data_IF_818089652321
#
_entry.id   IF_818089652321
#
_cell.length_a   1.000
_cell.length_b   1.000
_cell.length_c   1.000
_cell.angle_alpha   90.00
_cell.angle_beta   90.00
_cell.angle_gamma   90.00
#
_symmetry.space_group_name_H-M   'P 1'
#
loop_
_entity.id
_entity.type
_entity.pdbx_description
1 polymer ?
#
# COMPACT_ATOMS: atom_id res chain seq x y z
N UNK A 1 -5.15 22.07 8.31
CA UNK A 1 -4.01 20.78 7.18
C UNK A 1 -5.39 20.40 6.19
N UNK A 2 -4.22 20.05 5.13
CA UNK A 2 -4.90 19.04 4.44
C UNK A 2 -4.74 17.73 4.27
N UNK A 3 -5.72 16.63 4.18
CA UNK A 3 -5.14 15.16 4.76
C UNK A 3 -4.58 14.33 3.04
N UNK A 4 -5.15 15.24 1.93
CA UNK A 4 -4.87 15.04 0.50
C UNK A 4 -4.48 15.85 -0.17
N UNK A 5 -3.07 15.30 -0.89
CA UNK A 5 -2.20 16.62 -1.92
C UNK A 5 -2.38 15.79 -3.36
N UNK A 6 -2.93 16.62 -4.26
CA UNK A 6 -3.26 15.79 -5.40
C UNK A 6 -2.34 16.51 -6.37
N UNK A 7 -0.91 16.31 -6.93
CA UNK A 7 -0.35 16.59 -8.14
C UNK A 7 -0.24 15.92 -9.38
N UNK A 8 0.28 16.61 -10.37
CA UNK A 8 0.35 16.27 -11.55
C UNK A 8 2.22 15.69 -11.71
N UNK A 9 2.36 14.28 -12.08
CA UNK A 9 3.27 13.85 -11.70
C UNK A 9 4.56 13.75 -13.56
N UNK A 10 5.27 14.51 -13.48
CA UNK A 10 6.56 14.44 -14.94
C UNK A 10 7.09 13.22 -14.17
N UNK A 11 7.50 12.17 -15.69
CA UNK A 11 8.48 11.38 -15.54
C UNK A 11 9.49 11.34 -14.78
N UNK A 12 10.47 12.75 -15.00
CA UNK A 12 11.62 13.13 -14.60
C UNK A 12 12.16 13.66 -13.74
N UNK A 13 11.09 14.20 -13.12
CA UNK A 13 11.17 14.95 -11.31
C UNK A 13 9.98 14.46 -10.42
N UNK A 14 8.80 13.27 -10.68
CA UNK A 14 7.88 13.01 -10.00
C UNK A 14 8.49 12.42 -8.76
N UNK A 15 9.49 12.09 -8.60
CA UNK A 15 9.64 11.31 -7.45
C UNK A 15 10.16 12.35 -6.48
N UNK A 16 11.23 13.18 -6.74
CA UNK A 16 12.29 14.40 -6.09
C UNK A 16 10.54 15.06 -5.38
N UNK A 17 10.26 15.71 -5.90
CA UNK A 17 8.81 16.79 -5.68
C UNK A 17 8.34 15.96 -4.92
N UNK A 18 7.58 14.48 -5.28
CA UNK A 18 6.52 13.50 -4.33
C UNK A 18 7.57 13.61 -2.83
N UNK A 19 8.90 13.68 -2.72
CA UNK A 19 9.78 13.47 -1.92
C UNK A 19 9.49 14.24 -0.56
N UNK A 20 9.65 15.45 -1.33
CA UNK A 20 9.38 16.93 -1.05
C UNK A 20 8.22 17.48 -0.18
N UNK A 21 7.67 17.43 -1.23
CA UNK A 21 6.11 17.26 -0.19
C UNK A 21 5.76 15.99 0.87
N UNK A 22 6.04 15.03 0.47
CA UNK A 22 6.27 14.15 2.00
C UNK A 22 6.83 13.99 3.11
N UNK A 23 7.64 14.79 2.93
CA UNK A 23 8.36 15.62 3.99
C UNK A 23 8.16 16.70 4.48
N UNK A 24 7.24 17.20 4.04
CA UNK A 24 6.72 18.80 4.40
C UNK A 24 5.33 18.87 5.53
N UNK A 25 5.04 17.73 5.64
CA UNK A 25 3.62 16.96 6.04
C UNK A 25 3.39 15.96 6.38
N UNK A 26 2.31 15.38 7.46
CA UNK A 26 1.50 14.24 7.24
C UNK A 26 0.74 13.74 6.25
N UNK A 27 0.38 14.39 5.24
CA UNK A 27 -1.03 14.46 4.06
C UNK A 27 -0.38 13.36 3.23
N UNK A 28 -1.59 12.70 2.94
CA UNK A 28 -1.36 11.35 1.87
C UNK A 28 -1.21 12.32 0.48
N UNK A 29 -0.75 11.51 -0.52
CA UNK A 29 0.23 12.09 -1.78
C UNK A 29 -0.65 11.57 -2.63
N UNK A 30 -1.55 12.11 -4.17
CA UNK A 30 -2.07 11.28 -5.34
C UNK A 30 -1.16 11.82 -6.29
N UNK A 31 -0.52 10.89 -6.96
CA UNK A 31 0.54 11.48 -8.39
C UNK A 31 -0.35 11.22 -9.64
N UNK A 32 -0.41 12.09 -10.36
CA UNK A 32 -1.77 11.70 -11.59
C UNK A 32 -0.97 12.27 -12.40
N UNK A 33 0.05 11.17 -13.55
CA UNK A 33 0.64 11.75 -14.59
C UNK A 33 -0.15 12.16 -15.89
N UNK A 34 -1.47 11.98 -15.98
CA UNK A 34 -1.81 12.12 -17.17
C UNK A 34 -3.44 12.39 -16.71
N UNK A 35 -4.80 13.07 -17.16
CA UNK A 35 -5.97 13.32 -16.73
C UNK A 35 -6.48 11.09 -17.31
N UNK A 36 -7.47 11.06 -16.16
CA UNK A 36 -7.79 9.37 -16.33
C UNK A 36 -9.48 10.05 -16.27
N UNK A 37 -9.99 9.44 -17.48
CA UNK A 37 -11.59 9.69 -17.29
C UNK A 37 -12.54 8.83 -16.52
N UNK A 38 -11.73 7.88 -16.14
CA UNK A 38 -12.76 6.52 -14.58
C UNK A 38 -11.32 6.11 -13.86
N UNK A 39 -11.60 6.08 -12.75
CA UNK A 39 -11.05 4.86 -12.18
C UNK A 39 -11.75 4.05 -11.39
N UNK A 40 -11.70 3.09 -12.82
CA UNK A 40 -13.04 2.06 -12.10
C UNK A 40 -12.19 1.07 -11.25
N UNK A 41 -10.89 0.28 -11.00
CA UNK A 41 -10.11 -0.69 -10.09
C UNK A 41 -8.92 -0.11 -9.80
N UNK A 42 -8.90 -0.39 -8.80
CA UNK A 42 -8.10 0.07 -7.78
C UNK A 42 -7.11 -1.15 -7.18
N UNK A 43 -5.84 -0.87 -7.30
CA UNK A 43 -4.89 -1.83 -6.69
C UNK A 43 -4.67 -1.13 -5.45
N UNK A 44 -4.59 -2.11 -3.94
CA UNK A 44 -4.26 -1.70 -2.74
C UNK A 44 -3.53 -2.42 -2.21
N UNK A 45 -2.07 -2.43 -2.31
CA UNK A 45 -0.88 -3.15 -1.75
C UNK A 45 -0.66 -3.17 -0.30
N UNK A 46 -0.59 -4.06 0.47
CA UNK A 46 -0.80 -4.06 1.72
C UNK A 46 -0.06 -4.84 2.57
N UNK A 47 1.12 -4.44 3.31
CA UNK A 47 1.83 -5.18 4.04
C UNK A 47 0.90 -5.91 5.76
N UNK A 48 1.11 -7.44 5.58
CA UNK A 48 0.43 -7.81 6.28
C UNK A 48 0.86 -7.16 7.81
N UNK A 49 -0.15 -6.63 8.26
CA UNK A 49 -0.12 -6.08 10.07
C UNK A 49 -0.64 -4.66 10.31
N UNK A 50 -0.23 -4.26 11.63
CA UNK A 50 -0.98 -2.86 12.03
C UNK A 50 -1.12 -2.25 10.91
N UNK A 51 -0.10 -1.85 10.02
CA UNK A 51 0.03 -0.21 9.19
C UNK A 51 -0.74 -0.53 8.20
N UNK A 52 -1.56 -1.63 7.70
CA UNK A 52 -2.05 -1.32 6.72
C UNK A 52 -3.83 -1.71 6.61
N UNK A 53 -3.79 -1.34 8.15
CA UNK A 53 -5.63 -1.14 8.38
C UNK A 53 -5.96 -0.07 8.14
N UNK A 54 -4.75 1.37 8.43
CA UNK A 54 -5.21 2.62 8.12
C UNK A 54 -5.20 3.12 7.18
N UNK A 55 -4.29 2.37 5.81
CA UNK A 55 -4.54 2.53 4.54
C UNK A 55 -5.49 2.00 4.03
N UNK A 56 -5.97 0.99 4.23
CA UNK A 56 -7.63 0.38 3.56
C UNK A 56 -8.46 1.37 4.37
N UNK A 57 -9.04 1.77 5.41
CA UNK A 57 -10.10 2.94 5.65
C UNK A 57 -9.73 3.81 4.90
N UNK A 58 -8.30 4.52 5.04
CA UNK A 58 -8.31 6.08 3.76
C UNK A 58 -8.73 5.82 2.56
N UNK A 59 -7.93 4.64 2.59
CA UNK A 59 -8.44 4.25 0.56
C UNK A 59 -9.74 3.94 0.17
N UNK A 60 -9.86 3.15 1.22
CA UNK A 60 -11.59 2.22 1.20
C UNK A 60 -12.82 4.23 1.03
N UNK A 61 -12.64 4.77 2.05
CA UNK A 61 -13.45 5.90 1.53
C UNK A 61 -13.34 6.65 0.07
N UNK A 62 -12.13 6.63 -0.16
CA UNK A 62 -11.60 7.49 -1.74
C UNK A 62 -12.99 6.64 -2.72
N UNK A 63 -11.99 5.08 -2.34
CA UNK A 63 -12.47 3.96 -3.75
C UNK A 63 -14.14 4.19 -3.67
N UNK A 64 -15.04 4.26 -2.36
CA UNK A 64 -15.96 4.45 -2.65
C UNK A 64 -16.92 5.52 -3.18
N UNK A 65 -16.01 6.83 -3.33
CA UNK A 65 -16.37 7.79 -3.75
C UNK A 65 -16.01 8.06 -5.29
N UNK A 66 -15.14 7.26 -5.55
CA UNK A 66 -14.70 6.92 -7.23
C UNK A 66 -15.95 5.81 -7.87
N UNK A 67 -16.79 5.48 -6.71
CA UNK A 67 -17.44 4.19 -7.43
C UNK A 67 -16.81 2.98 -8.19
N UNK A 68 -15.62 2.95 -7.46
CA UNK A 68 -14.68 1.99 -7.88
C UNK A 68 -14.74 0.49 -7.25
N UNK A 69 -14.23 -0.46 -7.91
CA UNK A 69 -13.81 -1.99 -7.09
C UNK A 69 -12.39 -1.83 -6.66
N UNK A 70 -11.66 -2.78 -5.72
CA UNK A 70 -10.41 -2.92 -5.07
C UNK A 70 -9.79 -3.83 -5.01
N UNK A 71 -8.84 -4.76 -5.25
CA UNK A 71 -8.13 -5.21 -4.79
C UNK A 71 -6.99 -5.25 -4.41
N UNK A 72 -7.08 -6.12 -3.12
CA UNK A 72 -5.92 -5.83 -1.98
C UNK A 72 -4.47 -7.15 -2.15
N UNK A 73 -4.04 -6.67 -2.40
CA UNK A 73 -2.74 -6.68 -2.89
C UNK A 73 -1.28 -7.19 -1.56
N UNK A 74 -1.01 -8.25 -1.31
CA UNK A 74 0.07 -8.56 -0.33
C UNK A 74 0.59 -9.47 -1.59
N UNK A 75 2.14 -9.21 -0.91
CA UNK A 75 3.25 -9.96 -2.09
C UNK A 75 4.64 -10.66 -0.55
N UNK A 76 4.58 -11.84 -0.70
CA UNK A 76 5.57 -12.67 0.06
C UNK A 76 6.42 -12.80 -0.70
N UNK A 77 8.13 -12.57 0.12
CA UNK A 77 9.00 -12.78 0.01
C UNK A 77 9.23 -14.54 -0.34
N UNK A 78 10.02 -14.84 -1.12
CA UNK A 78 9.98 -16.55 -1.83
C UNK A 78 10.21 -17.50 0.17
N UNK A 79 11.83 -16.39 0.38
CA UNK A 79 12.07 -17.18 1.79
C UNK A 79 11.01 -17.21 2.67
N UNK A 80 10.00 -16.11 2.62
CA UNK A 80 9.14 -16.26 4.00
C UNK A 80 7.55 -16.82 3.29
N UNK A 81 7.49 -17.66 2.01
CA UNK A 81 6.06 -18.10 1.45
C UNK A 81 6.60 -19.45 2.29
N UNK A 82 5.41 -19.20 3.18
CA UNK A 82 5.35 -20.55 4.51
C UNK A 82 3.82 -20.85 4.85
N UNK A 83 3.49 -21.70 4.81
CA UNK A 83 1.95 -22.11 5.14
C UNK A 83 1.33 -21.16 6.73
N UNK A 84 1.63 -21.00 7.27
CA UNK A 84 1.65 -19.72 8.63
C UNK A 84 1.76 -18.59 7.83
N UNK A 85 2.58 -18.22 7.10
CA UNK A 85 2.47 -16.65 6.70
C UNK A 85 1.83 -16.58 6.07
N UNK A 86 1.67 -17.74 4.74
CA UNK A 86 0.14 -17.21 3.96
C UNK A 86 -1.13 -17.14 4.83
N UNK A 87 -1.71 -18.19 5.74
CA UNK A 87 -2.55 -18.28 6.58
C UNK A 87 -2.68 -16.78 7.57
N UNK A 88 -1.48 -16.48 7.79
CA UNK A 88 -1.95 -15.15 8.39
C UNK A 88 -2.29 -14.17 7.59
N UNK A 89 -1.49 -13.90 6.40
CA UNK A 89 -1.51 -12.77 5.66
C UNK A 89 -3.28 -13.51 4.70
N UNK A 90 -3.54 -13.80 4.85
CA UNK A 90 -5.19 -14.32 4.19
C UNK A 90 -5.84 -14.26 5.12
N UNK A 91 -6.06 -14.01 6.36
CA UNK A 91 -6.45 -13.83 7.30
C UNK A 91 -6.58 -11.87 7.45
N UNK A 92 -5.63 -11.36 7.57
CA UNK A 92 -5.49 -10.02 7.21
C UNK A 92 -5.99 -9.58 5.98
N UNK A 93 -5.77 -9.77 4.80
CA UNK A 93 -6.82 -9.97 3.73
C UNK A 93 -7.86 -9.55 3.96
N UNK A 94 -8.60 -10.91 4.55
CA UNK A 94 -9.62 -11.08 4.39
C UNK A 94 -10.69 -10.09 5.63
N UNK A 95 -9.75 -9.48 6.31
CA UNK A 95 -10.49 -8.82 7.06
C UNK A 95 -10.19 -6.92 6.34
N UNK A 96 -9.41 -6.97 6.03
CA UNK A 96 -9.42 -5.83 4.97
C UNK A 96 -10.29 -5.71 3.96
N UNK A 97 -11.09 -6.83 3.03
CA UNK A 97 -12.00 -6.63 2.62
C UNK A 97 -13.26 -6.63 3.04
N UNK A 98 -13.19 -7.17 4.37
CA UNK A 98 -14.74 -6.82 5.07
C UNK A 98 -14.91 -5.88 5.72
N UNK A 99 -14.07 -5.18 5.83
CA UNK A 99 -13.58 -3.43 6.16
C UNK A 99 -14.37 -2.30 4.34
N UNK A 100 -13.86 -2.74 3.65
CA UNK A 100 -13.83 -1.93 2.37
C UNK A 100 -15.52 -2.33 2.16
N UNK A 101 -16.17 -3.91 2.47
CA UNK A 101 -17.36 -4.52 2.03
C UNK A 101 -18.23 -3.47 3.27
N UNK A 102 -17.96 -3.11 4.23
CA UNK A 102 -18.97 -2.30 5.23
C UNK A 102 -18.65 -1.04 4.76
N UNK A 103 -18.14 -0.57 4.09
CA UNK A 103 -17.65 0.79 3.09
C UNK A 103 -18.54 0.84 2.00
N UNK A 104 -19.04 0.11 1.28
CA UNK A 104 -20.18 -0.47 0.25
C UNK A 104 -18.66 -0.78 -0.88
N UNK A 105 -17.51 -0.94 -1.25
CA UNK A 105 -16.64 -1.61 -1.59
C UNK A 105 -16.42 -2.63 -1.97
N UNK A 106 -16.47 -3.08 -3.05
CA UNK A 106 -16.53 -4.50 -4.06
C UNK A 106 -14.89 -4.39 -4.04
N UNK A 107 -14.90 -5.87 -3.06
CA UNK A 107 -12.82 -6.03 -3.20
C UNK A 107 -13.08 -7.13 -3.01
N UNK A 108 -11.50 -7.89 -3.62
CA UNK A 108 -11.52 -8.98 -3.62
C UNK A 108 -9.82 -9.19 -2.91
N UNK A 109 -9.56 -10.01 -2.25
CA UNK A 109 -8.01 -10.03 -1.93
C UNK A 109 -7.18 -11.34 -2.71
N UNK A 110 -6.05 -10.99 -3.21
CA UNK A 110 -4.76 -11.43 -3.82
C UNK A 110 -3.67 -11.64 -3.11
N UNK A 111 -2.62 -12.79 -3.11
CA UNK A 111 -0.94 -13.21 -2.50
C UNK A 111 -0.85 -13.18 -3.99
N UNK A 112 0.54 -12.10 -3.74
CA UNK A 112 1.74 -13.12 -4.73
C UNK A 112 2.86 -13.60 -4.15
N UNK A 113 3.77 -14.40 -4.15
CA UNK A 113 5.26 -14.75 -3.70
C UNK A 113 5.88 -14.44 -4.99
N UNK A 114 7.65 -13.46 -4.88
CA UNK A 114 8.54 -13.11 -5.12
C UNK A 114 8.89 -11.62 -4.76
N UNK A 115 9.39 -11.29 -5.51
CA UNK A 115 10.13 -9.60 -5.67
C UNK A 115 8.88 -8.57 -5.76
N UNK A 116 8.86 -7.84 -3.93
CA UNK A 116 8.02 -7.05 -3.76
C UNK A 116 7.40 -6.05 -4.96
N UNK A 117 8.48 -5.26 -5.32
CA UNK A 117 8.41 -4.43 -6.83
C UNK A 117 7.99 -4.71 -7.95
N UNK A 118 8.19 -6.51 -8.36
CA UNK A 118 8.14 -7.32 -9.40
C UNK A 118 6.52 -7.35 -10.16
N UNK A 119 5.98 -8.34 -8.70
CA UNK A 119 4.65 -9.05 -8.61
C UNK A 119 3.94 -7.57 -8.41
N UNK A 120 4.22 -6.59 -7.77
CA UNK A 120 2.85 -5.20 -7.79
C UNK A 120 3.07 -4.66 -9.35
N UNK A 121 3.98 -4.46 -10.11
CA UNK A 121 4.00 -3.91 -11.53
C UNK A 121 3.31 -5.09 -12.50
N UNK A 122 3.44 -6.35 -12.22
CA UNK A 122 3.45 -7.67 -12.77
C UNK A 122 1.10 -7.43 -12.76
N UNK A 123 1.06 -7.15 -11.32
CA UNK A 123 -0.30 -7.50 -10.98
C UNK A 123 -0.66 -5.74 -11.52
N UNK A 124 -0.60 -4.71 -11.94
CA UNK A 124 -0.70 -3.93 -12.50
C UNK A 124 -1.03 -3.56 -13.73
N UNK A 125 -0.49 -4.65 -14.32
CA UNK A 125 -0.46 -4.81 -16.12
C UNK A 125 -1.60 -5.91 -16.25
N UNK A 126 -1.57 -6.52 -15.64
CA UNK A 126 -2.52 -8.14 -15.59
C UNK A 126 -3.94 -7.58 -15.43
N UNK A 127 -3.93 -7.40 -14.32
CA UNK A 127 -5.23 -6.83 -13.80
C UNK A 127 -5.74 -5.36 -14.67
N UNK A 128 -4.86 -5.19 -15.44
CA UNK A 128 -5.51 -3.69 -15.67
C UNK A 128 -6.19 -2.55 -15.02
N UNK A 129 -4.82 -2.42 -13.77
CA UNK A 129 -6.38 -1.32 -12.52
C UNK A 129 -5.28 -0.26 -12.99
N UNK A 130 -6.43 0.98 -12.71
CA UNK A 130 -6.36 2.60 -13.01
C UNK A 130 -5.58 3.63 -11.89
N UNK A 131 -5.60 3.15 -10.83
CA UNK A 131 -4.98 3.04 -9.86
C UNK A 131 -4.61 2.02 -8.89
N UNK A 132 -3.01 2.48 -8.17
CA UNK A 132 -2.22 2.19 -7.34
C UNK A 132 -2.12 2.61 -6.16
N UNK A 133 -2.41 2.38 -5.03
CA UNK A 133 -2.18 2.18 -3.95
C UNK A 133 -0.86 2.05 -2.53
N UNK A 134 -0.12 2.64 -2.55
CA UNK A 134 0.73 2.47 -1.73
C UNK A 134 0.59 2.74 -0.62
N UNK A 135 0.86 1.97 0.37
CA UNK A 135 1.71 2.57 2.12
C UNK A 135 2.81 3.18 1.79
N UNK A 136 3.22 4.19 2.76
CA UNK A 136 4.33 4.66 3.31
C UNK A 136 4.44 5.22 4.54
N UNK A 137 5.41 5.17 5.48
CA UNK A 137 5.70 5.26 7.07
C UNK A 137 5.32 6.99 7.05
N UNK A 138 5.12 7.69 7.55
CA UNK A 138 5.65 8.87 8.04
C UNK A 138 6.65 9.34 8.77
N UNK A 139 7.70 8.41 9.46
CA UNK A 139 8.64 8.01 10.40
C UNK A 139 8.92 6.91 9.96
N UNK A 140 10.57 6.97 9.22
CA UNK A 140 11.20 5.77 8.74
C UNK A 140 12.34 5.81 10.29
N UNK A 141 12.62 4.72 10.71
CA UNK A 141 13.92 4.40 11.63
C UNK A 141 15.20 4.39 11.52
N UNK A 142 15.31 4.41 10.20
CA UNK A 142 17.08 4.45 9.27
C UNK A 142 16.67 5.74 8.52
N UNK A 143 15.99 6.96 9.24
CA UNK A 143 16.37 8.40 8.49
C UNK A 143 16.22 8.46 7.22
N UNK A 144 15.92 7.48 6.53
CA UNK A 144 15.70 7.78 4.84
C UNK A 144 13.80 8.26 4.71
N UNK A 145 14.07 8.96 3.24
CA UNK A 145 12.93 9.84 3.17
C UNK A 145 11.66 8.71 2.89
N UNK A 146 10.68 9.20 2.96
CA UNK A 146 9.19 8.23 2.55
C UNK A 146 8.97 7.57 1.79
N UNK A 147 10.02 7.81 0.26
CA UNK A 147 9.85 6.83 -0.71
C UNK A 147 11.43 6.11 -0.77
N UNK A 148 12.04 6.14 0.11
CA UNK A 148 13.32 5.07 0.28
C UNK A 148 12.71 3.97 -0.10
N UNK A 149 13.20 3.10 -0.65
CA UNK A 149 13.05 1.81 -0.85
C UNK A 149 12.34 0.88 -2.03
N UNK A 150 11.23 0.14 -1.72
CA UNK A 150 10.25 -0.69 -2.79
C UNK A 150 8.92 0.79 -3.10
N UNK A 151 8.39 1.63 -2.44
CA UNK A 151 7.72 2.97 -3.07
C UNK A 151 8.29 3.36 -4.07
N UNK A 152 9.61 4.11 -3.54
CA UNK A 152 10.16 5.01 -5.01
C UNK A 152 10.52 4.20 -5.99
N UNK A 153 11.37 2.89 -6.02
CA UNK A 153 10.76 1.72 -7.15
C UNK A 153 10.22 2.10 -8.21
N UNK A 154 8.78 1.73 -7.25
CA UNK A 154 7.48 1.03 -8.11
C UNK A 154 7.09 2.96 -8.70
N UNK A 155 7.40 3.54 -8.22
CA UNK A 155 7.27 5.24 -8.52
C UNK A 155 8.16 5.85 -9.91
N UNK A 156 9.25 4.98 -10.02
CA UNK A 156 10.20 5.04 -10.75
C UNK A 156 9.64 4.37 -12.18
N UNK A 157 8.72 3.56 -11.76
CA UNK A 157 8.47 2.48 -13.26
C UNK A 157 7.20 2.58 -13.36
N UNK A 158 6.50 3.10 -12.47
CA UNK A 158 4.68 3.07 -12.50
C UNK A 158 4.47 4.43 -13.76
N UNK A 159 5.59 5.08 -14.29
CA UNK A 159 5.01 6.37 -14.91
C UNK A 159 3.78 6.94 -15.48
N UNK A 160 2.81 5.89 -15.92
CA UNK A 160 1.84 6.02 -16.74
C UNK A 160 0.45 5.90 -16.13
N UNK A 161 0.71 5.78 -14.53
CA UNK A 161 -0.70 5.31 -13.71
C UNK A 161 -0.60 6.33 -12.59
N UNK A 162 -1.89 6.57 -12.28
CA UNK A 162 -2.19 7.12 -11.34
C UNK A 162 -1.47 6.74 -9.89
N UNK A 163 -0.52 7.24 -8.46
CA UNK A 163 -0.10 6.45 -7.68
C UNK A 163 -0.72 6.99 -6.83
N UNK A 164 -1.63 6.86 -5.29
CA UNK A 164 -2.21 7.03 -4.29
C UNK A 164 -0.53 6.76 -3.38
N UNK A 165 -0.14 7.47 -2.72
CA UNK A 165 0.91 6.77 -1.25
C UNK A 165 -0.14 7.51 -0.11
N UNK A 166 -0.81 6.18 0.35
CA UNK A 166 -0.91 6.77 2.26
C UNK A 166 -0.09 6.73 3.18
N UNK A 167 -0.35 7.51 3.98
CA UNK A 167 0.78 7.91 4.94
C UNK A 167 0.47 7.44 6.19
N UNK A 168 1.24 6.50 6.75
CA UNK A 168 0.42 5.71 8.04
C UNK A 168 1.77 6.49 9.25
N UNK A 169 0.96 6.16 10.47
CA UNK A 169 2.04 6.50 11.57
C UNK A 169 2.97 5.28 12.03
N UNK A 170 2.72 4.19 11.66
CA UNK A 170 3.56 2.84 11.63
C UNK A 170 4.94 2.38 10.97
N UNK A 171 6.00 2.45 11.22
CA UNK A 171 6.93 2.12 10.31
C UNK A 171 6.99 0.70 10.27
N UNK A 172 6.94 0.11 8.73
CA UNK A 172 7.00 -1.28 8.41
C UNK A 172 8.43 -1.99 8.80
N UNK A 173 9.16 -1.52 9.44
CA UNK A 173 10.45 -1.73 9.99
C UNK A 173 10.51 -2.56 11.15
N UNK A 174 9.24 -2.44 12.20
CA UNK A 174 9.08 -3.86 13.38
C UNK A 174 7.86 -4.16 12.78
N UNK A 175 8.20 -5.68 12.54
CA UNK A 175 7.71 -6.83 12.40
C UNK A 175 8.11 -7.40 13.76
N UNK A 176 7.16 -7.21 14.21
CA UNK A 176 7.42 -7.67 16.19
C UNK A 176 7.59 -9.21 15.91
N UNK A 177 7.41 -10.18 15.03
CA UNK A 177 7.78 -10.92 15.29
C UNK A 177 8.81 -11.84 14.58
N UNK A 178 9.93 -11.06 14.38
CA UNK A 178 11.22 -11.37 14.34
C UNK A 178 12.04 -11.00 15.41
N UNK A 179 11.93 -11.91 16.45
CA UNK A 179 12.50 -11.67 17.29
C UNK A 179 14.02 -12.13 17.11
N UNK A 180 15.03 -11.85 17.52
CA UNK A 180 16.43 -11.93 17.36
C UNK A 180 17.17 -13.11 17.59
N UNK A 181 15.97 -14.37 18.01
CA UNK A 181 16.23 -15.64 17.98
C UNK A 181 15.22 -16.68 17.02
N UNK A 182 14.65 -15.97 16.02
CA UNK A 182 14.00 -16.61 15.09
C UNK A 182 12.57 -17.19 16.00
N UNK A 183 12.17 -17.22 16.71
CA UNK A 183 11.09 -17.38 17.38
C UNK A 183 10.21 -16.11 17.19
N UNK A 184 8.75 -16.34 16.93
CA UNK A 184 7.66 -15.85 16.52
C UNK A 184 6.83 -15.38 17.86
N UNK A 185 7.14 -14.20 18.28
CA UNK A 185 6.43 -13.55 19.40
C UNK A 185 5.43 -12.98 19.11
N UNK A 186 3.95 -13.35 19.28
CA UNK A 186 2.53 -12.68 19.14
C UNK A 186 2.29 -11.91 20.05
N UNK A 187 2.26 -11.09 20.03
CA UNK A 187 1.43 -9.96 21.16
C UNK A 187 0.48 -10.59 21.61
N UNK A 188 -0.16 -10.66 23.11
CA UNK A 188 -0.91 -11.70 23.49
C UNK A 188 -2.44 -10.24 23.81
N UNK A 189 -2.17 -9.79 22.76
CA UNK A 189 -3.58 -8.42 23.80
C UNK A 189 -3.66 -7.73 21.66
N UNK A 190 -4.58 -8.95 21.15
CA UNK A 190 -5.60 -8.77 20.38
C UNK A 190 -6.90 -9.68 20.21
N UNK A 191 -7.76 -9.27 21.52
CA UNK A 191 -9.06 -9.97 21.37
C UNK A 191 -9.56 -8.73 22.29
N UNK A 192 -10.48 -8.21 20.86
CA UNK A 192 -11.84 -7.45 20.71
C UNK A 192 -12.00 -7.50 19.31
#
# INVERSE_FOLDING_TARGET
PYDLVIMHSQPQRGVELAEEILQAGEHHLLLVPRPQPEMARVLICVAAGEPGKDDVLFTGRLVRHLGASATLLSVLPRDGDRPQARAHTGRFLAAGVRTLALLGVPAQPAIRVGVVREEILAEMTVGNYDLLVLGAPLTRSDGRGALAGVVGQILSNAADRPVLIVRSPYSVNRAPWLGTNGRVNFPKEVIL
#
